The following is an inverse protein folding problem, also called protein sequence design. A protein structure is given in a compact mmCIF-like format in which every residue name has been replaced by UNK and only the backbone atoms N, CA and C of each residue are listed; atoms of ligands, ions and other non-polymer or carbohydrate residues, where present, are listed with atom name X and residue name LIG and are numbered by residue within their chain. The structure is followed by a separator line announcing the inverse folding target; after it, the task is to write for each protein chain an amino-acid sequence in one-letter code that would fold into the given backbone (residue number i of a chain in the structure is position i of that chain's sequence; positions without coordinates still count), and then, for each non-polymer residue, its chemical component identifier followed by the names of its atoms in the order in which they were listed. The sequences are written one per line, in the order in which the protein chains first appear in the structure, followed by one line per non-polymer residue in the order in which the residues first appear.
data_IF_915002998103
#
_entry.id   IF_915002998103
#
_cell.length_a   1.000
_cell.length_b   1.000
_cell.length_c   1.000
_cell.angle_alpha   90.00
_cell.angle_beta   90.00
_cell.angle_gamma   90.00
#
_symmetry.space_group_name_H-M   'P 1'
#
loop_
_entity.id
_entity.type
_entity.pdbx_description
1 polymer ?
#
# COMPACT_ATOMS: atom_id res chain seq x y z
N UNK A 1 0.73 -15.43 -24.80
CA UNK A 1 -0.71 -15.13 -25.35
C UNK A 1 -1.06 -14.76 -24.15
N UNK A 2 -1.86 -13.49 -24.55
CA UNK A 2 -2.79 -13.06 -23.02
C UNK A 2 -4.28 -13.38 -22.93
N UNK A 3 -4.46 -13.68 -22.09
CA UNK A 3 -5.98 -14.22 -21.32
C UNK A 3 -6.90 -12.91 -21.25
N UNK A 4 -7.59 -13.33 -21.98
CA UNK A 4 -8.95 -12.12 -21.68
C UNK A 4 -9.48 -11.31 -20.47
N UNK A 5 -9.57 -12.00 -19.53
CA UNK A 5 -9.33 -11.28 -18.33
C UNK A 5 -8.08 -10.37 -17.90
N UNK A 6 -7.29 -10.83 -18.41
CA UNK A 6 -6.00 -10.16 -17.84
C UNK A 6 -5.90 -9.06 -18.81
N UNK A 7 -6.73 -8.80 -19.86
CA UNK A 7 -6.56 -7.63 -20.50
C UNK A 7 -7.59 -6.26 -19.88
N UNK A 8 -8.24 -6.65 -19.04
CA UNK A 8 -9.13 -5.79 -18.20
C UNK A 8 -8.20 -5.25 -17.33
N UNK A 9 -7.38 -5.96 -16.87
CA UNK A 9 -6.38 -5.37 -15.98
C UNK A 9 -5.32 -4.02 -16.70
N UNK A 10 -5.46 -3.20 -16.10
CA UNK A 10 -4.87 -1.81 -16.78
C UNK A 10 -2.91 -2.04 -16.32
N UNK A 11 -2.47 -1.87 -17.79
CA UNK A 11 -1.15 -1.71 -17.69
C UNK A 11 -0.45 -0.36 -16.02
N UNK A 12 0.43 -0.58 -15.78
CA UNK A 12 0.87 -0.24 -14.53
C UNK A 12 -0.11 0.51 -13.77
N UNK A 13 -1.39 -0.85 -13.39
CA UNK A 13 -2.60 -0.93 -12.44
C UNK A 13 -1.73 -0.39 -11.30
N UNK A 14 -2.45 0.06 -10.15
CA UNK A 14 -2.27 0.42 -8.78
C UNK A 14 -2.55 -0.86 -8.23
N UNK A 15 -2.07 -1.15 -7.16
CA UNK A 15 -2.09 -2.46 -6.82
C UNK A 15 -1.80 -2.04 -4.99
N UNK A 16 -2.86 -2.39 -4.82
CA UNK A 16 -3.07 -2.71 -2.77
C UNK A 16 -3.41 -3.94 -1.87
N UNK A 17 -2.98 -4.50 -0.55
CA UNK A 17 -3.41 -5.47 -0.33
C UNK A 17 -2.90 -5.67 1.03
N UNK A 18 -4.35 -6.33 1.46
CA UNK A 18 -4.70 -6.11 3.06
C UNK A 18 -5.42 -7.70 3.13
N UNK A 19 -4.82 -7.88 4.87
CA UNK A 19 -5.70 -8.88 5.71
C UNK A 19 -4.19 -10.03 6.16
N UNK A 20 -4.95 -11.53 5.93
CA UNK A 20 -4.13 -12.14 7.14
C UNK A 20 -3.50 -13.44 6.45
N UNK A 21 -2.68 -14.04 7.01
CA UNK A 21 -2.37 -15.58 6.47
C UNK A 21 -3.41 -16.33 5.54
N UNK A 22 -4.50 -16.58 5.95
CA UNK A 22 -5.03 -17.33 4.58
C UNK A 22 -6.19 -16.86 4.36
N UNK A 23 -6.19 -15.31 4.59
CA UNK A 23 -7.15 -14.65 3.87
C UNK A 23 -7.37 -13.05 4.27
N UNK A 24 -6.92 -13.04 3.04
CA UNK A 24 -6.38 -11.49 1.82
C UNK A 24 -7.05 -10.79 0.96
N UNK A 25 -6.74 -10.15 0.45
CA UNK A 25 -7.62 -9.61 -0.76
C UNK A 25 -6.19 -8.13 -1.54
N UNK A 26 -6.59 -8.15 -2.49
CA UNK A 26 -5.44 -7.32 -3.45
C UNK A 26 -6.51 -6.89 -4.49
N UNK A 27 -6.43 -5.13 -4.57
CA UNK A 27 -7.22 -4.26 -5.31
C UNK A 27 -6.34 -4.02 -6.28
N UNK A 28 -6.46 -4.08 -7.22
CA UNK A 28 -6.25 -3.82 -8.67
C UNK A 28 -7.28 -2.65 -9.58
N UNK A 29 -7.08 -1.49 -10.19
CA UNK A 29 -7.56 -0.93 -10.99
C UNK A 29 -7.84 -1.90 -12.51
N UNK A 30 -8.92 -1.53 -13.27
CA UNK A 30 -9.14 -2.34 -14.31
C UNK A 30 -9.21 -1.09 -15.63
N UNK A 31 -9.21 -1.14 -16.99
CA UNK A 31 -8.99 -0.16 -17.94
C UNK A 31 -9.83 0.53 -18.40
N UNK A 32 -10.86 0.62 -17.29
CA UNK A 32 -12.32 1.57 -17.51
C UNK A 32 -12.15 2.27 -15.61
N UNK A 33 -11.02 2.03 -14.96
CA UNK A 33 -11.21 2.84 -13.64
C UNK A 33 -11.74 2.45 -12.86
N UNK A 34 -12.51 1.23 -12.75
CA UNK A 34 -13.00 0.73 -11.56
C UNK A 34 -11.53 -0.26 -10.83
N UNK A 35 -12.11 0.37 -9.62
CA UNK A 35 -11.31 -0.82 -8.57
C UNK A 35 -12.20 -1.97 -8.15
N UNK A 36 -10.90 -3.74 -8.64
CA UNK A 36 -11.78 -4.66 -8.36
C UNK A 36 -11.13 -5.32 -7.10
N UNK A 37 -11.75 -6.14 -6.40
CA UNK A 37 -11.45 -6.99 -5.70
C UNK A 37 -10.95 -8.62 -5.71
N UNK A 38 -9.61 -8.72 -5.63
CA UNK A 38 -9.52 -10.41 -5.97
C UNK A 38 -9.02 -11.07 -4.60
N UNK A 39 -9.73 -11.77 -4.36
CA UNK A 39 -9.44 -12.71 -3.14
C UNK A 39 -8.82 -13.85 -2.43
N UNK A 40 -7.97 -14.19 -1.90
CA UNK A 40 -7.33 -14.96 -1.16
C UNK A 40 -8.19 -15.89 -0.24
N UNK A 41 -8.90 -17.15 0.04
CA UNK A 41 -9.32 -17.61 0.87
C UNK A 41 -8.82 -19.46 0.89
N UNK A 42 -8.01 -19.43 2.10
CA UNK A 42 -7.91 -20.74 2.45
C UNK A 42 -6.86 -21.62 1.46
N UNK A 43 -6.02 -21.10 0.23
CA UNK A 43 -5.22 -21.67 -0.27
C UNK A 43 -5.88 -21.43 -2.12
N UNK A 44 -6.82 -20.41 -2.10
CA UNK A 44 -7.65 -20.24 -3.19
C UNK A 44 -7.79 -19.25 -3.47
N UNK A 45 -7.45 -18.53 -4.52
CA UNK A 45 -7.81 -17.10 -5.93
C UNK A 45 -9.79 -17.32 -6.23
N UNK A 46 -9.81 -16.00 -5.61
CA UNK A 46 -11.49 -15.95 -6.25
C UNK A 46 -11.40 -14.27 -6.56
N UNK A 47 -13.03 -14.44 -7.47
CA UNK A 47 -12.74 -12.67 -7.82
C UNK A 47 -12.25 -12.26 -8.98
N UNK A 48 -12.14 -10.70 -8.74
CA UNK A 48 -11.39 -9.97 -9.70
C UNK A 48 -12.00 -9.93 -10.99
N UNK A 49 -13.46 -10.24 -11.09
CA UNK A 49 -14.53 -9.97 -12.53
C UNK A 49 -15.20 -8.87 -12.36
N UNK A 50 -16.04 -8.31 -13.00
CA UNK A 50 -16.87 -7.41 -13.43
C UNK A 50 -17.80 -7.16 -11.92
N UNK A 51 -18.02 -8.19 -11.63
CA UNK A 51 -18.76 -8.86 -10.37
C UNK A 51 -18.01 -8.01 -8.84
N UNK A 52 -17.04 -8.25 -8.87
CA UNK A 52 -16.38 -7.54 -7.82
C UNK A 52 -15.43 -6.33 -7.75
N UNK A 53 -16.17 -5.15 -8.36
CA UNK A 53 -16.14 -3.81 -8.60
C UNK A 53 -16.36 -3.68 -7.18
N UNK A 54 -15.64 -2.41 -6.55
CA UNK A 54 -15.76 -1.76 -5.19
C UNK A 54 -15.75 -0.44 -4.82
N UNK A 55 -15.61 -0.06 -6.50
CA UNK A 55 -15.32 1.64 -6.37
C UNK A 55 -15.07 2.29 -8.07
N UNK A 56 -15.21 3.65 -8.51
CA UNK A 56 -15.04 3.88 -9.21
C UNK A 56 -13.83 4.97 -9.07
N UNK A 57 -12.78 5.30 -9.99
CA UNK A 57 -11.40 6.03 -9.52
C UNK A 57 -11.07 6.78 -11.19
N UNK A 58 -10.09 7.89 -10.94
CA UNK A 58 -9.61 8.00 -12.33
C UNK A 58 -8.83 7.29 -12.23
N UNK A 59 -8.86 7.43 -13.71
CA UNK A 59 -7.53 6.61 -14.51
C UNK A 59 -6.56 6.42 -14.06
N UNK A 60 -5.89 5.49 -13.50
CA UNK A 60 -4.39 5.46 -12.69
C UNK A 60 -3.85 5.91 -11.34
N UNK A 61 -5.39 6.22 -10.70
CA UNK A 61 -5.42 6.28 -9.41
C UNK A 61 -4.89 5.61 -8.49
N UNK A 62 -3.34 6.11 -7.89
CA UNK A 62 -2.98 5.42 -6.24
C UNK A 62 -4.01 4.76 -5.63
N UNK A 63 -4.15 3.50 -5.51
CA UNK A 63 -5.20 2.75 -4.49
C UNK A 63 -4.04 2.59 -3.37
N UNK A 64 -4.85 2.34 -1.62
CA UNK A 64 -4.07 2.58 -0.66
C UNK A 64 -5.41 1.28 0.13
N UNK A 65 -4.93 0.91 1.22
CA UNK A 65 -6.15 -0.08 1.23
C UNK A 65 -5.49 -0.53 3.02
N UNK A 66 -6.92 -0.60 3.95
CA UNK A 66 -6.10 -1.27 5.51
C UNK A 66 -7.10 -1.81 6.31
N UNK A 67 -6.90 -2.99 7.10
CA UNK A 67 -7.79 -3.25 7.83
C UNK A 67 -8.13 -2.86 8.93
N UNK A 68 -9.61 -2.31 9.35
CA UNK A 68 -9.84 -1.74 10.59
C UNK A 68 -9.83 -2.69 11.80
N UNK A 69 -10.57 -3.51 11.65
CA UNK A 69 -10.66 -5.18 12.06
C UNK A 69 -10.36 -6.40 11.04
N UNK A 70 -10.53 -7.22 12.06
CA UNK A 70 -10.12 -8.69 11.15
C UNK A 70 -10.93 -8.73 9.92
N UNK A 71 -12.60 -8.14 10.04
CA UNK A 71 -13.59 -8.51 9.33
C UNK A 71 -13.80 -6.80 8.35
N UNK A 72 -13.43 -6.24 8.39
CA UNK A 72 -13.35 -4.66 8.01
C UNK A 72 -12.35 -4.22 7.39
N UNK A 73 -12.04 -3.51 6.23
CA UNK A 73 -11.18 -3.07 4.91
C UNK A 73 -11.78 -1.92 4.85
N UNK A 74 -11.12 -0.35 5.09
CA UNK A 74 -10.89 0.61 4.18
C UNK A 74 -10.15 0.73 2.90
N UNK A 75 -10.58 1.59 1.83
CA UNK A 75 -9.98 1.67 0.76
C UNK A 75 -9.92 2.99 0.61
N UNK A 76 -8.69 3.60 -0.30
CA UNK A 76 -8.36 5.07 -0.04
C UNK A 76 -8.34 4.72 -1.69
N UNK A 77 -8.82 5.84 -2.43
CA UNK A 77 -8.02 6.14 -3.74
C UNK A 77 -8.57 7.32 -3.98
N UNK A 78 -8.27 8.40 -5.68
CA UNK A 78 -8.76 9.11 -6.16
C UNK A 78 -9.23 9.47 -7.20
N UNK A 79 -10.83 10.21 -6.85
CA UNK A 79 -11.96 10.04 -7.60
C UNK A 79 -11.70 11.23 -9.30
N UNK A 80 -12.32 10.89 -10.06
CA UNK A 80 -11.89 11.62 -11.03
C UNK A 80 -12.20 13.15 -10.72
N UNK A 81 -13.01 13.82 -9.92
CA UNK A 81 -12.46 15.39 -9.34
C UNK A 81 -11.56 15.27 -9.18
N UNK A 82 -10.08 14.61 -8.63
CA UNK A 82 -8.95 14.79 -7.96
C UNK A 82 -9.03 15.02 -6.56
N UNK A 83 -10.83 14.10 -6.01
CA UNK A 83 -10.72 14.63 -4.26
C UNK A 83 -10.35 12.98 -3.76
N UNK A 84 -9.91 12.60 -2.71
CA UNK A 84 -9.03 11.63 -1.87
C UNK A 84 -10.52 10.55 -1.69
N UNK A 85 -10.66 10.04 -1.97
CA UNK A 85 -11.83 9.10 -1.52
C UNK A 85 -11.62 8.11 -0.74
N UNK A 86 -12.91 7.46 0.50
CA UNK A 86 -12.90 6.53 1.35
C UNK A 86 -13.95 5.56 0.41
N UNK A 87 -13.91 3.92 0.52
CA UNK A 87 -14.53 3.17 0.87
C UNK A 87 -14.40 2.66 1.43
N UNK A 88 -15.67 1.65 2.46
CA UNK A 88 -15.08 0.58 3.39
C UNK A 88 -16.35 -0.55 3.73
N UNK A 89 -15.79 -1.55 3.98
CA UNK A 89 -16.46 -2.95 4.18
C UNK A 89 -17.21 -3.04 5.35
N UNK A 90 -17.98 -2.95 5.72
CA UNK A 90 -19.23 -3.72 6.79
C UNK A 90 -18.70 -4.80 7.45
N UNK A 91 -18.63 -5.77 8.29
CA UNK A 91 -18.89 -7.03 9.01
C UNK A 91 -20.05 -7.77 8.28
N UNK A 92 -20.67 -7.19 7.62
CA UNK A 92 -21.91 -8.53 6.78
C UNK A 92 -21.15 -8.51 5.23
N UNK A 93 -19.88 -7.32 4.88
CA UNK A 93 -19.25 -7.60 3.65
C UNK A 93 -19.59 -7.18 2.61
N UNK A 94 -20.90 -5.92 3.10
CA UNK A 94 -21.36 -4.87 2.06
C UNK A 94 -20.23 -3.61 2.26
N UNK A 95 -20.01 -2.71 0.64
CA UNK A 95 -19.41 -2.07 0.47
C UNK A 95 -20.25 -0.67 0.79
N UNK A 96 -19.20 0.47 1.43
CA UNK A 96 -20.32 1.69 2.00
C UNK A 96 -19.24 3.19 1.49
N UNK A 97 -19.99 4.37 1.18
CA UNK A 97 -18.97 5.34 1.41
C UNK A 97 -18.19 5.85 3.01
N UNK A 98 -17.21 6.01 2.66
CA UNK A 98 -16.27 6.73 4.01
C UNK A 98 -16.54 8.04 4.07
N UNK A 99 -16.50 8.64 5.42
CA UNK A 99 -16.63 9.65 5.98
C UNK A 99 -15.41 11.16 5.20
N UNK A 100 -14.46 9.95 4.94
CA UNK A 100 -13.38 10.98 4.62
C UNK A 100 -14.38 11.84 3.11
N UNK A 101 -14.59 11.19 2.62
CA UNK A 101 -15.74 11.92 1.39
C UNK A 101 -16.20 13.09 1.64
N UNK A 102 -16.92 13.74 3.11
CA UNK A 102 -17.26 14.82 3.29
C UNK A 102 -16.32 16.06 3.45
N UNK A 103 -15.18 16.07 3.21
CA UNK A 103 -13.93 16.78 3.70
C UNK A 103 -13.32 17.56 1.87
N UNK A 104 -13.42 16.57 1.02
CA UNK A 104 -13.29 17.10 -0.42
C UNK A 104 -12.27 17.79 -0.71
N UNK A 105 -10.88 16.70 -0.05
CA UNK A 105 -9.64 17.03 0.04
C UNK A 105 -8.79 16.87 -1.50
N UNK A 106 -8.92 17.68 -2.51
CA UNK A 106 -8.01 17.97 -3.24
C UNK A 106 -6.96 18.05 -3.54
N UNK A 107 -6.14 16.76 -4.11
CA UNK A 107 -4.55 16.56 -4.24
C UNK A 107 -4.23 17.06 -5.39
N UNK A 108 -2.58 17.08 -5.88
CA UNK A 108 -2.23 16.94 -7.13
C UNK A 108 -2.82 16.12 -8.14
N UNK A 109 -2.75 16.54 -9.13
CA UNK A 109 -2.84 15.01 -10.03
C UNK A 109 -2.20 13.94 -10.44
N UNK A 110 -1.34 14.20 -9.63
CA UNK A 110 0.24 12.87 -9.59
C UNK A 110 -0.01 12.36 -8.58
N UNK A 111 -0.39 12.90 -7.42
CA UNK A 111 -0.26 12.54 -6.21
C UNK A 111 -0.32 10.44 -6.18
N UNK A 112 0.58 10.18 -5.21
CA UNK A 112 0.42 8.76 -5.10
C UNK A 112 0.01 8.52 -3.92
N UNK A 113 -0.34 7.74 -3.02
CA UNK A 113 -0.98 7.41 -1.54
C UNK A 113 -0.60 6.25 -1.10
N UNK A 114 -0.57 6.64 0.66
CA UNK A 114 -0.58 5.16 1.37
C UNK A 114 -1.03 5.34 2.57
N UNK A 115 -1.63 4.31 3.26
CA UNK A 115 -2.59 4.39 4.30
C UNK A 115 -1.85 3.27 5.15
N UNK A 116 -2.18 3.49 6.51
CA UNK A 116 -1.61 2.56 7.14
C UNK A 116 -2.37 2.77 8.66
N UNK A 117 -2.82 1.71 9.49
CA UNK A 117 -4.02 1.59 11.12
C UNK A 117 -3.10 1.07 11.61
N UNK A 118 -2.75 1.81 12.97
CA UNK A 118 -2.66 1.54 14.37
C UNK A 118 -3.47 1.36 15.55
N UNK A 119 -3.59 -0.05 15.75
CA UNK A 119 -4.08 -0.90 16.53
C UNK A 119 -3.66 -0.28 18.04
N UNK A 120 -4.14 0.58 18.91
CA UNK A 120 -4.49 0.20 20.39
C UNK A 120 -5.35 -0.55 20.95
N UNK A 121 -5.09 -0.39 22.50
CA UNK A 121 -6.05 -1.34 23.15
C UNK A 121 -7.68 -1.22 22.93
N UNK A 122 -7.99 -0.23 22.51
CA UNK A 122 -9.39 0.21 22.47
C UNK A 122 -9.62 1.46 21.93
N UNK A 123 -8.22 1.97 20.92
CA UNK A 123 -9.17 2.86 19.49
C UNK A 123 -8.10 2.53 18.76
N UNK A 124 -8.63 2.63 17.50
CA UNK A 124 -7.88 2.26 16.07
C UNK A 124 -7.66 3.82 15.21
N UNK A 125 -6.28 3.97 14.78
CA UNK A 125 -6.17 5.25 14.08
C UNK A 125 -5.80 5.01 12.61
N UNK A 126 -6.13 5.77 11.96
CA UNK A 126 -6.12 5.31 10.68
C UNK A 126 -5.13 6.56 10.07
N UNK A 127 -4.14 6.27 9.16
CA UNK A 127 -3.73 7.32 8.75
C UNK A 127 -3.28 7.09 7.22
N UNK A 128 -3.89 7.80 6.22
CA UNK A 128 -3.67 8.11 4.78
C UNK A 128 -2.94 9.73 4.38
N UNK A 129 -1.33 9.17 4.10
CA UNK A 129 -0.36 10.05 3.34
C UNK A 129 -1.04 10.24 1.63
N UNK A 130 -1.25 11.53 1.53
CA UNK A 130 -0.85 12.17 -0.09
C UNK A 130 -0.35 13.46 -0.60
N UNK A 131 0.18 13.89 -2.10
CA UNK A 131 1.04 14.72 -2.07
C UNK A 131 -0.13 15.71 -2.41
N UNK A 132 0.20 16.66 -1.65
CA UNK A 132 -0.54 17.87 -1.85
C UNK A 132 -0.11 18.76 -3.53
N UNK A 133 -0.95 19.86 -4.05
CA UNK A 133 -0.19 20.78 -4.72
C UNK A 133 0.98 21.14 -4.90
N UNK A 134 1.25 21.99 -3.60
CA UNK A 134 2.48 22.65 -3.16
C UNK A 134 3.82 21.23 -3.30
N UNK A 135 3.46 19.82 -4.04
CA UNK A 135 4.35 18.50 -3.44
C UNK A 135 4.75 18.67 -2.43
N UNK A 136 3.77 18.91 -0.83
CA UNK A 136 4.09 18.55 0.51
C UNK A 136 3.42 17.16 0.70
N UNK A 137 3.77 16.19 1.36
CA UNK A 137 3.07 14.82 2.07
C UNK A 137 2.08 15.68 3.24
N UNK A 138 0.83 15.64 3.27
CA UNK A 138 -0.21 15.88 4.46
C UNK A 138 -0.59 14.82 4.55
N UNK A 139 -0.68 14.42 6.17
CA UNK A 139 -1.20 13.24 7.14
C UNK A 139 -2.60 13.68 7.22
N UNK A 140 -3.61 12.75 6.74
CA UNK A 140 -4.96 12.69 6.59
C UNK A 140 -5.08 11.29 8.18
N UNK A 141 -6.34 12.11 9.17
CA UNK A 141 -5.81 10.81 10.24
C UNK A 141 -7.95 10.94 10.73
N UNK A 142 -7.83 9.22 11.25
CA UNK A 142 -9.54 9.55 11.88
C UNK A 142 -8.48 8.80 13.80
N UNK A 143 -8.48 9.56 14.20
CA UNK A 143 -7.94 9.00 15.64
C UNK A 143 -9.63 8.27 16.24
N UNK A 144 -11.04 9.02 16.53
CA UNK A 144 -11.81 8.41 16.72
C UNK A 144 -13.01 8.81 15.87
N UNK A 145 -13.58 7.84 15.94
CA UNK A 145 -15.16 7.70 14.81
C UNK A 145 -15.98 8.99 14.78
N UNK A 146 -16.30 9.23 16.14
CA UNK A 146 -16.89 10.30 16.26
C UNK A 146 -16.46 11.66 15.84
N UNK A 147 -15.32 11.66 15.98
CA UNK A 147 -14.63 13.55 16.08
C UNK A 147 -14.51 13.37 13.98
N UNK A 148 -13.90 11.97 13.35
CA UNK A 148 -14.03 11.87 12.27
C UNK A 148 -12.40 12.34 11.67
N UNK A 149 -12.19 12.39 10.21
CA UNK A 149 -11.34 12.64 9.67
C UNK A 149 -10.69 14.41 9.86
N UNK A 150 -9.38 14.40 9.86
CA UNK A 150 -8.87 16.07 10.07
C UNK A 150 -7.48 15.57 9.08
N UNK A 151 -7.39 16.99 8.74
CA UNK A 151 -6.23 17.38 8.15
C UNK A 151 -4.76 17.23 9.59
N UNK A 152 -3.51 16.41 9.93
CA UNK A 152 -2.65 16.21 10.44
C UNK A 152 -1.42 17.16 10.25
N UNK A 153 0.17 16.32 10.46
CA UNK A 153 0.79 16.65 10.01
C UNK A 153 1.12 17.15 8.80
N UNK A 154 1.92 18.32 7.99
CA UNK A 154 3.00 18.35 7.13
C UNK A 154 3.85 17.58 7.12
N UNK A 155 4.10 16.57 6.54
CA UNK A 155 5.42 16.17 6.21
C UNK A 155 6.41 16.74 5.28
N UNK A 156 5.96 18.31 5.06
CA UNK A 156 7.15 18.79 4.24
C UNK A 156 6.90 18.35 2.38
N UNK A 157 8.05 19.21 1.93
CA UNK A 157 8.14 18.48 0.28
C UNK A 157 9.10 17.10 -0.35
N UNK A 158 8.30 16.81 -0.55
CA UNK A 158 8.59 15.52 -1.56
C UNK A 158 9.21 15.84 -2.70
N UNK A 159 9.02 14.99 -4.15
CA UNK A 159 9.62 14.43 -5.62
C UNK A 159 7.89 14.75 -5.82
N UNK A 160 7.73 15.67 -6.83
CA UNK A 160 6.36 16.01 -7.92
C UNK A 160 5.80 14.01 -8.46
N UNK A 161 4.84 13.43 -7.77
CA UNK A 161 4.71 12.24 -8.04
C UNK A 161 5.50 11.11 -7.42
N UNK A 162 6.35 11.68 -6.14
CA UNK A 162 6.92 10.43 -5.52
C UNK A 162 5.69 9.31 -5.32
N UNK A 163 6.34 8.48 -5.65
CA UNK A 163 5.92 6.97 -4.51
C UNK A 163 5.50 7.30 -3.36
N UNK A 164 4.73 6.71 -2.23
CA UNK A 164 4.83 6.80 -0.88
C UNK A 164 4.40 5.03 -0.40
N UNK A 165 4.81 4.89 0.66
CA UNK A 165 4.37 3.83 1.63
C UNK A 165 4.44 4.20 3.05
N UNK A 166 3.64 3.48 3.42
CA UNK A 166 3.70 3.64 5.10
C UNK A 166 3.52 2.38 6.06
N UNK A 167 3.92 2.23 7.00
CA UNK A 167 3.81 0.91 8.44
C UNK A 167 3.32 1.91 9.37
N UNK A 168 2.59 1.26 10.47
CA UNK A 168 2.86 1.27 12.04
C UNK A 168 3.04 -0.06 12.56
N UNK A 169 4.48 0.35 12.58
CA UNK A 169 5.34 -1.04 13.51
C UNK A 169 4.99 -0.79 14.72
N UNK A 170 4.87 -1.57 15.72
CA UNK A 170 4.18 -1.70 17.20
C UNK A 170 5.92 -2.56 17.88
N UNK A 171 5.95 -1.91 18.88
CA UNK A 171 7.14 -2.19 19.93
C UNK A 171 6.99 -3.57 20.29
N UNK A 172 8.35 -4.03 20.48
CA UNK A 172 8.58 -5.43 20.79
C UNK A 172 8.80 -5.55 22.53
N UNK A 173 8.62 -4.32 23.04
CA UNK A 173 8.82 -4.05 24.19
C UNK A 173 7.48 -3.74 24.79
N UNK A 174 6.77 -4.79 25.62
CA UNK A 174 5.36 -5.09 26.02
C UNK A 174 5.19 -3.86 26.49
N UNK A 175 5.59 -2.46 27.64
CA UNK A 175 5.04 -1.76 27.70
C UNK A 175 4.99 -0.32 26.92
N UNK A 176 5.46 -0.88 25.99
CA UNK A 176 5.44 0.92 25.09
C UNK A 176 3.73 0.68 23.61
N UNK A 177 3.22 1.23 24.10
CA UNK A 177 1.79 1.59 23.28
C UNK A 177 1.52 2.52 22.51
N UNK A 178 2.94 3.56 22.42
CA UNK A 178 2.63 4.31 21.48
C UNK A 178 2.84 4.40 20.08
N UNK A 179 2.13 4.82 19.85
CA UNK A 179 1.97 4.84 18.20
C UNK A 179 3.15 5.21 17.17
N UNK A 180 3.70 4.06 16.81
CA UNK A 180 4.85 4.61 15.99
C UNK A 180 4.40 4.33 14.31
N UNK A 181 4.77 5.44 13.17
CA UNK A 181 4.45 5.54 12.00
C UNK A 181 5.49 5.28 11.18
N UNK A 182 5.99 4.96 10.42
CA UNK A 182 7.12 5.22 9.17
C UNK A 182 6.47 5.54 7.25
N UNK A 183 7.27 6.78 6.86
CA UNK A 183 6.28 6.89 5.76
C UNK A 183 7.69 7.46 5.13
N UNK A 184 7.86 6.18 4.03
CA UNK A 184 8.57 6.41 2.80
C UNK A 184 8.09 7.35 1.97
N UNK A 185 8.82 7.76 1.36
CA UNK A 185 8.75 9.00 -0.01
C UNK A 185 10.39 8.98 -0.88
N UNK A 186 9.84 9.96 -2.03
CA UNK A 186 11.31 10.40 -2.62
C UNK A 186 11.54 11.80 -2.64
N UNK A 187 12.58 12.15 -2.31
CA UNK A 187 12.99 13.81 -2.62
C UNK A 187 13.36 14.05 -3.93
N UNK A 188 13.66 15.38 -4.23
CA UNK A 188 13.96 15.88 -5.38
C UNK A 188 15.58 15.68 -5.86
N UNK A 189 16.21 15.14 -5.36
CA UNK A 189 17.62 14.51 -5.29
C UNK A 189 17.55 13.48 -5.97
N UNK A 190 16.36 12.62 -5.62
CA UNK A 190 15.68 11.19 -6.02
C UNK A 190 16.41 9.89 -5.33
N UNK A 191 16.87 10.78 -4.09
CA UNK A 191 16.89 9.47 -2.60
C UNK A 191 15.48 9.04 -2.47
N UNK A 192 15.41 7.72 -1.97
CA UNK A 192 14.53 7.43 -0.91
C UNK A 192 14.44 7.93 0.62
N UNK A 193 13.65 8.26 0.69
CA UNK A 193 13.77 8.51 2.75
C UNK A 193 12.54 8.35 3.75
N UNK A 194 12.97 8.03 4.69
CA UNK A 194 11.49 7.64 5.77
C UNK A 194 11.59 9.20 6.44
N UNK A 195 10.51 9.85 6.71
CA UNK A 195 9.95 10.01 7.58
C UNK A 195 9.65 9.30 8.89
N UNK A 196 9.42 9.47 10.26
CA UNK A 196 9.34 8.42 11.44
C UNK A 196 9.03 9.05 12.10
N UNK A 197 7.30 8.79 12.97
CA UNK A 197 6.90 9.01 13.96
C UNK A 197 7.20 7.98 15.25
N UNK A 198 7.59 8.72 16.24
CA UNK A 198 8.01 7.73 17.31
C UNK A 198 7.06 7.90 18.63
N UNK A 199 5.91 8.42 18.69
CA UNK A 199 5.09 8.54 19.63
C UNK A 199 4.76 9.77 20.17
N UNK A 200 5.87 10.94 19.44
CA UNK A 200 5.60 12.12 20.09
C UNK A 200 5.90 13.04 19.24
N UNK A 201 6.62 12.58 18.20
CA UNK A 201 7.20 13.65 17.35
C UNK A 201 7.50 13.15 16.01
N UNK A 202 7.81 13.57 14.62
CA UNK A 202 7.94 13.69 13.39
C UNK A 202 9.34 13.83 13.33
N UNK A 203 10.34 13.16 12.97
CA UNK A 203 11.66 12.88 12.83
C UNK A 203 12.10 12.21 11.30
N UNK A 204 13.18 12.65 10.78
CA UNK A 204 14.07 11.75 9.63
C UNK A 204 14.08 10.59 10.08
N UNK A 205 14.05 9.41 9.68
CA UNK A 205 14.31 8.59 9.83
C UNK A 205 16.06 7.81 9.37
N UNK A 206 16.61 6.49 9.28
CA UNK A 206 17.25 5.90 8.92
C UNK A 206 17.92 5.00 7.52
N UNK A 207 16.36 4.91 7.13
CA UNK A 207 16.18 4.69 5.84
C UNK A 207 16.51 5.42 4.59
N UNK A 208 17.37 4.70 3.77
CA UNK A 208 17.92 5.49 3.00
C UNK A 208 18.24 4.53 1.35
N UNK A 209 18.02 5.19 0.12
CA UNK A 209 18.19 4.56 -1.17
C UNK A 209 18.94 6.09 -1.62
N UNK A 210 19.69 5.89 -2.01
CA UNK A 210 20.82 7.25 -2.53
C UNK A 210 20.18 7.87 -4.21
N UNK A 211 19.99 7.00 -5.04
CA UNK A 211 19.18 7.24 -5.94
C UNK A 211 17.97 6.43 -6.49
N UNK A 212 17.16 6.45 -6.85
CA UNK A 212 15.92 5.53 -7.42
C UNK A 212 15.40 6.20 -9.00
N UNK A 213 14.91 5.47 -9.61
CA UNK A 213 14.22 6.22 -10.55
C UNK A 213 12.55 7.20 -10.38
N UNK A 214 12.72 8.18 -11.10
CA UNK A 214 11.91 9.63 -10.51
C UNK A 214 10.45 8.63 -10.55
N UNK A 215 9.79 8.91 -8.91
CA UNK A 215 8.30 8.92 -9.47
C UNK A 215 8.36 6.91 -9.34
N UNK A 216 9.50 6.19 -8.79
CA UNK A 216 9.51 5.05 -8.50
C UNK A 216 8.48 4.35 -7.80
N UNK A 217 7.01 3.75 -7.58
CA UNK A 217 6.64 3.17 -6.69
C UNK A 217 7.28 2.32 -5.20
N UNK A 218 6.51 2.73 -4.45
CA UNK A 218 6.90 2.13 -2.94
C UNK A 218 5.58 1.26 -2.26
N UNK A 219 6.00 0.38 -1.75
CA UNK A 219 5.54 -0.39 -0.76
C UNK A 219 6.16 -0.75 0.01
N UNK A 220 5.51 -1.05 1.73
CA UNK A 220 5.88 -1.27 3.06
C UNK A 220 5.32 -2.48 3.79
N UNK A 221 5.71 -2.94 4.52
CA UNK A 221 4.91 -3.89 5.35
C UNK A 221 5.37 -4.11 6.39
N UNK A 222 4.92 -4.77 7.56
CA UNK A 222 5.61 -4.73 8.66
C UNK A 222 5.30 -6.22 9.42
N UNK A 223 6.50 -7.08 10.11
CA UNK A 223 5.90 -8.15 11.09
C UNK A 223 6.90 -8.75 12.02
N UNK A 224 6.57 -9.51 12.80
CA UNK A 224 7.50 -9.55 13.81
C UNK A 224 7.33 -8.34 14.97
N UNK A 225 6.17 -7.24 14.88
CA UNK A 225 5.95 -6.19 15.51
C UNK A 225 7.12 -5.00 14.67
N UNK A 226 8.51 -5.20 14.66
CA UNK A 226 9.23 -3.93 14.09
C UNK A 226 10.22 -4.38 12.86
N UNK A 227 10.00 -5.54 12.41
CA UNK A 227 10.73 -5.76 11.11
C UNK A 227 9.70 -5.32 9.85
N UNK A 228 10.64 -4.83 9.17
CA UNK A 228 10.13 -3.92 8.09
C UNK A 228 10.69 -4.28 6.87
N UNK A 229 9.91 -4.45 5.30
CA UNK A 229 10.22 -3.94 4.22
C UNK A 229 9.95 -3.59 3.72
N UNK A 230 10.67 -2.88 2.92
CA UNK A 230 10.64 -1.81 1.66
C UNK A 230 10.69 -2.21 0.64
N UNK A 231 9.76 -1.96 -0.39
CA UNK A 231 9.92 -2.96 -1.98
C UNK A 231 9.64 -1.12 -2.70
N UNK A 232 10.37 -1.25 -3.77
CA UNK A 232 10.62 -0.19 -4.77
C UNK A 232 10.76 -0.64 -5.97
N UNK A 233 10.63 -0.25 -6.91
CA UNK A 233 11.12 -0.76 -8.74
C UNK A 233 12.47 0.03 -9.04
N UNK A 234 13.69 -0.64 -8.97
CA UNK A 234 14.96 -0.59 -9.61
C UNK A 234 14.90 0.10 -11.30
N UNK A 235 16.22 0.95 -11.23
CA UNK A 235 16.26 0.87 -13.12
C UNK A 235 16.04 0.67 -13.91
N UNK A 236 16.52 -0.94 -13.51
CA UNK A 236 16.51 -2.26 -14.42
C UNK A 236 15.06 -2.58 -14.42
N UNK A 237 14.05 -2.23 -14.09
CA UNK A 237 12.90 -2.55 -14.17
C UNK A 237 12.89 -3.99 -13.25
N UNK A 238 13.33 -3.94 -12.21
CA UNK A 238 13.22 -5.06 -11.10
C UNK A 238 12.76 -4.15 -9.87
N UNK A 239 11.45 -5.09 -8.89
CA UNK A 239 11.08 -4.33 -7.64
C UNK A 239 12.45 -5.35 -6.72
N UNK A 240 12.80 -4.47 -5.91
CA UNK A 240 13.70 -4.85 -5.18
C UNK A 240 13.57 -4.58 -3.49
N UNK A 241 13.99 -5.18 -2.32
CA UNK A 241 13.70 -4.92 -1.11
C UNK A 241 14.81 -4.19 -0.21
N UNK A 242 14.60 -3.21 0.75
CA UNK A 242 15.14 -2.94 1.64
C UNK A 242 14.50 -3.69 2.91
N UNK A 243 15.33 -4.24 4.01
CA UNK A 243 14.67 -4.87 5.24
C UNK A 243 15.88 -4.29 6.40
N UNK A 244 14.80 -3.57 7.18
CA UNK A 244 15.05 -3.51 8.57
C UNK A 244 14.69 -4.35 9.50
N UNK A 245 15.92 -5.34 10.07
CA UNK A 245 15.33 -6.13 11.15
C UNK A 245 16.31 -5.25 12.34
N UNK A 246 15.97 -5.28 13.56
CA UNK A 246 16.46 -5.07 14.73
C UNK A 246 16.59 -3.59 14.53
N UNK A 247 16.23 -2.57 13.89
CA UNK A 247 16.49 -1.21 13.52
C UNK A 247 17.82 -1.05 12.26
N UNK A 248 18.25 -2.07 12.01
CA UNK A 248 19.52 -2.20 10.61
C UNK A 248 18.88 -2.25 9.60
N UNK A 249 19.01 -1.05 8.76
CA UNK A 249 18.82 -1.04 6.98
C UNK A 249 19.87 -2.09 6.12
N UNK A 250 19.30 -2.78 5.65
CA UNK A 250 20.51 -3.65 4.77
C UNK A 250 19.20 -4.09 3.72
N UNK A 251 20.15 -4.26 2.48
CA UNK A 251 19.53 -5.06 0.87
C UNK A 251 18.49 -6.27 1.68
N UNK A 252 17.66 -6.27 1.42
CA UNK A 252 16.86 -7.37 1.14
C UNK A 252 17.27 -8.50 -0.15
N UNK A 253 16.80 -9.75 0.43
CA UNK A 253 16.80 -10.79 -0.54
C UNK A 253 15.69 -10.88 -1.86
N UNK A 254 14.82 -9.72 -2.11
CA UNK A 254 14.22 -10.42 -3.09
C UNK A 254 14.26 -8.80 -4.17
N UNK A 255 14.42 -9.93 -5.50
CA UNK A 255 14.75 -8.80 -6.41
C UNK A 255 14.04 -9.79 -7.72
N UNK A 256 13.23 -9.34 -8.10
CA UNK A 256 12.06 -9.94 -9.73
C UNK A 256 12.50 -8.69 -10.34
N UNK A 257 12.35 -9.30 -11.90
CA UNK A 257 11.72 -8.49 -13.20
C UNK A 257 10.20 -7.62 -13.10
N UNK A 258 10.26 -6.87 -13.64
CA UNK A 258 9.00 -6.32 -13.33
C UNK A 258 8.72 -5.65 -15.02
N UNK A 259 7.49 -5.27 -15.19
CA UNK A 259 7.27 -4.24 -16.48
C UNK A 259 7.94 -2.40 -16.03
N UNK A 260 8.20 -1.79 -16.56
CA UNK A 260 8.77 -0.45 -16.64
C UNK A 260 7.29 0.07 -16.02
N UNK A 261 8.02 0.63 -14.70
CA UNK A 261 6.90 1.54 -13.72
C UNK A 261 5.35 0.56 -13.23
N UNK A 262 6.00 -0.52 -13.22
CA UNK A 262 5.02 -1.38 -12.14
C UNK A 262 4.84 -0.74 -10.86
N UNK A 263 3.95 -0.98 -10.37
CA UNK A 263 3.20 -0.35 -9.02
C UNK A 263 3.27 -1.59 -8.12
N UNK A 264 4.00 -1.76 -7.01
CA UNK A 264 3.75 -2.78 -6.41
C UNK A 264 2.88 -3.14 -4.40
N UNK A 265 2.66 -3.82 -4.32
CA UNK A 265 1.82 -4.16 -3.07
C UNK A 265 2.83 -5.24 -2.35
N UNK A 266 2.96 -4.90 -1.05
CA UNK A 266 3.30 -6.20 0.49
C UNK A 266 2.23 -6.56 1.03
N UNK A 267 2.96 -7.78 1.98
CA UNK A 267 1.90 -8.40 2.55
C UNK A 267 2.82 -9.14 3.24
N UNK A 268 2.82 -9.36 5.01
CA UNK A 268 3.76 -9.88 5.89
C UNK A 268 2.83 -10.40 6.55
N UNK A 269 3.37 -11.47 7.26
CA UNK A 269 2.53 -12.42 8.34
C UNK A 269 3.42 -13.32 9.37
N UNK A 270 3.43 -13.13 10.53
CA UNK A 270 4.47 -13.80 11.25
C UNK A 270 3.55 -14.61 12.51
N UNK A 271 2.42 -15.35 12.05
CA UNK A 271 1.40 -16.47 13.01
C UNK A 271 2.18 -17.85 13.11
N UNK A 272 2.52 -18.29 12.46
CA UNK A 272 2.99 -19.32 12.21
C UNK A 272 4.51 -19.21 11.86
N UNK A 273 4.56 -19.04 10.85
CA UNK A 273 6.42 -18.52 10.02
C UNK A 273 6.05 -17.75 9.64
N UNK A 274 7.34 -16.85 9.31
CA UNK A 274 7.25 -15.56 8.53
C UNK A 274 6.90 -15.60 7.06
N UNK A 275 5.96 -15.16 6.83
CA UNK A 275 5.84 -15.61 5.24
C UNK A 275 5.56 -13.90 4.60
N UNK A 276 5.60 -13.53 3.60
CA UNK A 276 6.01 -12.28 3.05
C UNK A 276 5.24 -12.66 1.69
N UNK A 277 4.35 -11.67 1.05
CA UNK A 277 3.84 -12.05 -0.18
C UNK A 277 3.67 -10.59 -0.41
N UNK A 278 4.50 -10.23 -2.46
CA UNK A 278 4.40 -9.23 -2.87
C UNK A 278 3.74 -8.98 -4.22
N UNK A 279 3.35 -8.04 -4.79
CA UNK A 279 2.40 -8.50 -5.81
C UNK A 279 2.72 -7.21 -7.02
N UNK A 280 3.15 -7.41 -7.57
CA UNK A 280 3.44 -6.37 -9.19
C UNK A 280 2.99 -7.09 -10.68
N UNK A 281 3.26 -6.21 -11.60
CA UNK A 281 2.79 -6.61 -12.93
C UNK A 281 4.47 -6.76 -13.56
N UNK A 282 4.61 -8.68 -13.80
CA UNK A 282 5.78 -8.77 -14.29
C UNK A 282 6.26 -9.09 -15.70
N UNK A 283 4.70 -8.46 -16.80
CA UNK A 283 4.39 -8.89 -17.64
C UNK A 283 3.83 -10.44 -18.36
N UNK A 284 3.70 -10.85 -17.32
CA UNK A 284 2.67 -12.49 -17.50
C UNK A 284 1.16 -12.03 -17.77
N UNK A 285 0.77 -12.35 -18.98
CA UNK A 285 -0.40 -11.90 -19.96
C UNK A 285 -0.54 -10.60 -20.41
N UNK A 286 1.12 -10.51 -20.24
CA UNK A 286 1.16 -8.67 -20.07
C UNK A 286 0.69 -7.58 -19.33
N UNK A 287 -0.38 -7.55 -18.53
CA UNK A 287 -0.99 -6.76 -17.56
C UNK A 287 -1.54 -7.40 -16.50
N UNK A 288 -1.33 -8.97 -16.67
CA UNK A 288 -1.53 -9.88 -14.96
C UNK A 288 -0.72 -9.46 -13.93
N UNK A 289 -1.37 -9.20 -12.99
CA UNK A 289 -0.45 -8.99 -11.47
C UNK A 289 0.07 -10.19 -10.77
N UNK A 290 1.45 -10.23 -10.77
CA UNK A 290 1.75 -11.61 -10.43
C UNK A 290 2.30 -11.51 -8.67
N UNK A 291 2.05 -12.54 -8.17
CA UNK A 291 2.56 -12.91 -6.68
C UNK A 291 4.16 -13.80 -6.64
N UNK A 292 4.66 -12.91 -5.59
CA UNK A 292 5.85 -13.57 -5.37
C UNK A 292 6.06 -13.97 -3.56
N UNK A 293 5.93 -14.98 -3.39
CA UNK A 293 5.87 -15.40 -1.78
C UNK A 293 7.29 -15.65 -1.29
N UNK A 294 7.71 -15.51 0.41
CA UNK A 294 8.74 -15.85 1.07
C UNK A 294 7.59 -16.92 1.64
N UNK A 295 8.28 -18.15 2.22
CA UNK A 295 8.07 -19.10 2.67
C UNK A 295 9.43 -20.14 3.22
N UNK A 296 10.37 -19.49 3.79
CA UNK A 296 11.85 -19.61 3.93
C UNK A 296 12.89 -19.43 2.86
N UNK A 297 12.34 -19.49 1.42
CA UNK A 297 13.09 -19.10 0.45
C UNK A 297 11.38 -18.06 -0.40
N UNK A 298 12.24 -16.80 -1.09
CA UNK A 298 11.44 -16.59 -1.92
C UNK A 298 10.99 -17.70 -3.67
N UNK A 299 10.14 -17.79 -3.69
CA UNK A 299 9.07 -18.24 -4.72
C UNK A 299 8.19 -17.65 -5.77
N UNK A 300 8.10 -17.75 -7.02
CA UNK A 300 6.81 -17.42 -7.50
C UNK A 300 5.28 -18.29 -6.56
N UNK A 301 4.70 -17.23 -6.76
CA UNK A 301 3.26 -17.68 -6.04
C UNK A 301 2.84 -18.05 -7.04
N UNK A 302 1.30 -17.20 -7.12
CA UNK A 302 0.20 -17.32 -8.32
C UNK A 302 0.99 -16.34 -9.86
N UNK A 303 1.36 -16.77 -10.69
CA UNK A 303 1.77 -16.25 -11.87
C UNK A 303 1.03 -14.94 -12.69
N UNK A 304 -0.54 -15.39 -12.93
CA UNK A 304 -1.39 -14.30 -12.79
C UNK A 304 -2.56 -14.32 -12.00
N UNK A 305 -3.13 -12.87 -10.82
CA UNK A 305 -4.39 -13.19 -10.03
C UNK A 305 -5.64 -12.68 -11.24
N UNK A 306 -6.35 -13.60 -10.68
CA UNK A 306 -7.82 -13.25 -11.77
C UNK A 306 -7.91 -12.07 -11.44
N UNK A 307 -8.52 -11.37 -12.45
CA UNK A 307 -8.99 -12.21 -13.66
C UNK A 307 -8.23 -12.68 -14.56
N UNK A 308 -7.15 -12.76 -14.59
CA UNK A 308 -6.69 -13.48 -15.79
C UNK A 308 -6.34 -15.07 -15.76
#
# INVERSE_FOLDING_TARGET
MSNAGAQEIRFRCAIAAVGSEDNFQVYTQDTNGRIRETRFHDGQWSGGSQHNVVAQAILGSPIAAVCRTSDTVNLFFIGEDRVVREVYRDNHGRWHEGSLNRHQIKVAPYSMMAACCHRGKDTTHLRVYVQMQDNTIQELGQDDEKHGWSKMTNLGRALPGSGLACVSPRSSESHDSAMKIRVYHQKDDLSLREKLYDGRQWKDGEFSVSQAPPRTDLAATVFSNDRIRVYFVHEDNQVMEMACDDDKWQRGGFRQQCVPGSQVAALAFSRREVQLRVFFQSGKHVTGVTEWKYEREWKQGKEALPPA
#
